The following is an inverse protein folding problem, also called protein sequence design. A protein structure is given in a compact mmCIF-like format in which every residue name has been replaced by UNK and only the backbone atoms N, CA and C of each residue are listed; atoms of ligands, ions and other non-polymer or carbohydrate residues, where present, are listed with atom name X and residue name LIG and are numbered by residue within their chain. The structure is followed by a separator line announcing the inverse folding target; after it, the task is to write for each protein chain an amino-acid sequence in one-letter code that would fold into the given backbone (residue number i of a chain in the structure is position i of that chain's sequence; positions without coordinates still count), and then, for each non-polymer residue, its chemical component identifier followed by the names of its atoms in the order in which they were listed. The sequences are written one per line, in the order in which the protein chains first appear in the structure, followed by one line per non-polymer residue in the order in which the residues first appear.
data_IF_875845432720
#
_entry.id   IF_875845432720
#
_cell.length_a   1.000
_cell.length_b   1.000
_cell.length_c   1.000
_cell.angle_alpha   90.00
_cell.angle_beta   90.00
_cell.angle_gamma   90.00
#
_symmetry.space_group_name_H-M   'P 1'
#
loop_
_entity.id
_entity.type
_entity.pdbx_description
1 polymer ?
#
# COMPACT_ATOMS: atom_id res chain seq x y z
N UNK A 1 48.10 80.70 107.61
CA UNK A 1 46.81 80.44 108.03
C UNK A 1 45.34 80.51 106.96
N UNK A 2 45.60 81.92 106.28
CA UNK A 2 45.39 82.39 105.10
C UNK A 2 45.26 81.63 103.87
N UNK A 3 46.13 81.23 103.28
CA UNK A 3 46.52 81.15 101.89
C UNK A 3 46.34 79.57 101.81
N UNK A 4 45.85 78.90 102.83
CA UNK A 4 45.37 77.35 102.46
C UNK A 4 43.95 77.41 102.31
N UNK A 5 43.32 78.46 103.30
CA UNK A 5 42.11 78.41 103.14
C UNK A 5 41.62 79.39 101.40
N UNK A 6 42.40 80.27 100.80
CA UNK A 6 42.08 80.53 99.63
C UNK A 6 42.00 79.74 98.42
N UNK A 7 43.27 78.84 98.73
CA UNK A 7 43.33 77.89 97.70
C UNK A 7 42.38 76.63 97.75
N UNK A 8 41.90 76.49 98.76
CA UNK A 8 40.31 75.53 98.62
C UNK A 8 39.21 76.30 98.52
N UNK A 9 39.38 77.44 98.64
CA UNK A 9 37.93 78.35 97.77
C UNK A 9 38.55 78.36 96.19
N UNK A 10 39.50 78.69 96.20
CA UNK A 10 39.93 78.84 94.64
C UNK A 10 39.58 77.45 93.58
N UNK A 11 39.97 75.98 94.53
CA UNK A 11 39.24 75.16 93.87
C UNK A 11 38.50 74.74 94.00
N UNK A 12 37.63 74.94 94.96
CA UNK A 12 36.02 74.95 95.42
C UNK A 12 35.23 75.52 94.06
N UNK A 13 35.79 76.50 93.52
CA UNK A 13 35.26 77.40 92.69
C UNK A 13 35.49 77.05 91.14
N UNK A 14 36.30 76.12 90.52
CA UNK A 14 36.95 75.69 89.54
C UNK A 14 36.14 74.43 89.73
N UNK A 15 36.21 73.89 90.49
CA UNK A 15 35.47 72.78 90.95
C UNK A 15 34.11 72.80 90.42
N UNK A 16 33.26 73.97 90.73
CA UNK A 16 31.88 74.37 91.08
C UNK A 16 31.40 74.74 89.59
N UNK A 17 32.51 74.95 89.10
CA UNK A 17 32.17 75.97 87.45
C UNK A 17 32.51 74.41 86.26
N UNK A 18 33.17 73.84 86.78
CA UNK A 18 33.44 72.15 86.18
C UNK A 18 32.32 71.38 85.99
N UNK A 19 31.62 71.53 87.33
CA UNK A 19 30.33 71.30 87.70
C UNK A 19 29.09 71.41 86.37
N UNK A 20 28.49 73.09 86.80
CA UNK A 20 27.95 73.96 85.94
C UNK A 20 28.06 73.62 84.73
N UNK A 21 29.08 73.49 83.45
CA UNK A 21 29.54 73.15 83.22
C UNK A 21 29.43 71.63 82.53
N UNK A 22 29.13 70.60 82.74
CA UNK A 22 28.72 69.43 82.87
C UNK A 22 27.56 69.28 83.12
N UNK A 23 27.03 69.72 83.90
CA UNK A 23 25.65 70.07 84.32
C UNK A 23 24.81 70.37 82.38
N UNK A 24 25.27 72.16 82.25
CA UNK A 24 24.62 72.50 80.83
C UNK A 24 24.93 70.86 79.91
N UNK A 25 26.10 70.51 79.49
CA UNK A 25 26.64 69.74 78.63
C UNK A 25 25.14 68.78 79.20
N UNK A 26 24.89 67.71 80.15
CA UNK A 26 23.79 66.89 80.22
C UNK A 26 22.64 67.21 79.93
N UNK A 27 22.50 68.23 80.43
CA UNK A 27 21.11 69.24 79.38
C UNK A 27 20.80 68.81 78.01
N UNK A 28 21.74 69.91 77.00
CA UNK A 28 22.32 69.62 76.07
C UNK A 28 21.89 67.81 75.38
N UNK A 29 22.56 67.19 75.94
CA UNK A 29 22.75 65.65 75.12
C UNK A 29 21.44 65.35 75.77
N UNK A 30 20.74 65.25 77.00
CA UNK A 30 19.35 64.91 77.10
C UNK A 30 18.17 65.45 76.49
N UNK A 31 18.51 66.48 75.69
CA UNK A 31 17.69 67.38 74.92
C UNK A 31 17.79 66.44 73.49
N UNK A 32 19.28 66.66 72.98
CA UNK A 32 19.27 65.75 71.91
C UNK A 32 19.21 64.11 71.93
N UNK A 33 18.95 63.63 72.87
CA UNK A 33 18.63 62.20 72.91
C UNK A 33 17.15 61.99 72.58
N UNK A 34 16.08 63.23 73.37
CA UNK A 34 14.78 63.25 73.37
C UNK A 34 14.66 63.29 71.83
N UNK A 35 15.19 64.56 70.59
CA UNK A 35 14.68 64.87 69.83
C UNK A 35 15.36 63.53 68.45
N UNK A 36 16.53 63.08 69.20
CA UNK A 36 16.44 61.66 68.30
C UNK A 36 15.71 60.73 68.48
N UNK A 37 14.96 60.95 69.59
CA UNK A 37 14.11 59.47 69.99
C UNK A 37 12.91 59.49 69.09
N UNK A 38 12.57 60.73 69.42
CA UNK A 38 11.25 61.30 68.51
C UNK A 38 11.32 61.08 66.93
N UNK A 39 12.03 61.50 66.70
CA UNK A 39 12.76 61.50 65.04
C UNK A 39 12.76 59.62 64.68
N UNK A 40 13.66 58.98 65.65
CA UNK A 40 13.71 57.19 65.05
C UNK A 40 12.19 56.50 65.56
N UNK A 41 11.08 57.15 66.11
CA UNK A 41 9.82 56.85 66.34
C UNK A 41 8.75 57.02 64.92
N UNK A 42 9.09 58.30 64.65
CA UNK A 42 8.39 58.63 63.08
C UNK A 42 8.94 57.74 62.30
N UNK A 43 10.16 57.65 62.29
CA UNK A 43 10.89 56.67 60.98
C UNK A 43 10.54 55.40 60.99
N UNK A 44 10.23 54.72 61.86
CA UNK A 44 9.92 53.56 62.39
C UNK A 44 8.34 53.34 62.14
N UNK A 45 7.55 53.94 62.70
CA UNK A 45 5.75 54.36 61.97
C UNK A 45 5.67 54.27 60.30
N UNK A 46 6.92 54.89 59.88
CA UNK A 46 6.63 54.99 58.39
C UNK A 46 6.94 53.81 58.01
N UNK A 47 8.43 53.01 58.19
CA UNK A 47 8.75 51.73 58.04
C UNK A 47 7.33 50.88 57.82
N UNK A 48 7.11 50.79 59.07
CA UNK A 48 5.82 49.67 59.58
C UNK A 48 4.59 50.38 58.54
N UNK A 49 4.19 51.19 57.87
CA UNK A 49 3.81 51.67 57.54
C UNK A 49 3.65 51.01 55.81
N UNK A 50 4.94 51.26 55.49
CA UNK A 50 5.19 50.94 53.93
C UNK A 50 5.63 49.46 54.09
N UNK A 51 5.73 49.13 55.30
CA UNK A 51 6.04 47.24 55.30
C UNK A 51 4.44 46.34 54.90
N UNK A 52 3.68 46.42 55.20
CA UNK A 52 2.17 45.96 54.78
C UNK A 52 2.66 46.21 53.25
N UNK A 53 2.66 47.09 52.42
CA UNK A 53 2.82 47.39 50.76
C UNK A 53 4.09 46.25 50.19
N UNK A 54 5.07 46.17 50.79
CA UNK A 54 6.10 45.26 50.48
C UNK A 54 5.63 43.76 50.87
N UNK A 55 5.11 43.44 51.87
CA UNK A 55 4.38 42.10 52.11
C UNK A 55 3.53 41.49 51.12
N UNK A 56 2.32 42.49 50.52
CA UNK A 56 1.68 42.48 49.52
C UNK A 56 1.80 42.22 48.07
N UNK A 57 3.49 42.96 48.07
CA UNK A 57 3.79 43.00 46.83
C UNK A 57 4.62 41.99 46.85
N UNK A 58 5.34 41.19 47.76
CA UNK A 58 5.73 39.62 47.81
C UNK A 58 5.03 38.78 47.61
N UNK A 59 3.54 38.56 48.12
CA UNK A 59 2.86 37.81 47.86
C UNK A 59 2.17 37.97 46.17
N UNK A 60 1.71 38.90 45.48
CA UNK A 60 1.27 38.95 44.43
C UNK A 60 2.55 38.56 43.55
N UNK A 61 4.10 39.15 43.40
CA UNK A 61 4.54 38.10 42.98
C UNK A 61 4.92 36.52 42.82
N UNK A 62 4.60 35.92 44.05
CA UNK A 62 4.18 34.63 44.23
C UNK A 62 3.17 34.24 43.34
N UNK A 63 1.77 34.93 44.00
CA UNK A 63 0.85 34.39 43.05
C UNK A 63 0.95 34.42 41.11
N UNK A 64 2.15 35.49 40.76
CA UNK A 64 1.88 35.69 39.58
C UNK A 64 2.93 34.94 38.92
N UNK A 65 4.01 34.20 39.67
CA UNK A 65 4.93 33.11 39.54
C UNK A 65 3.57 31.49 39.27
N UNK A 66 3.23 31.43 39.89
CA UNK A 66 2.49 30.48 39.95
C UNK A 66 1.71 29.98 38.92
N UNK A 67 0.97 31.27 38.43
CA UNK A 67 -0.37 31.55 37.45
C UNK A 67 0.59 31.31 36.08
N UNK A 68 1.60 31.99 36.25
CA UNK A 68 2.26 31.61 34.95
C UNK A 68 2.90 30.00 34.89
N UNK A 69 3.56 29.32 35.74
CA UNK A 69 3.60 28.43 35.72
C UNK A 69 2.18 27.21 35.46
N UNK A 70 1.08 27.50 36.21
CA UNK A 70 -0.48 26.94 35.32
C UNK A 70 -0.39 27.24 34.05
N UNK A 71 -0.67 28.65 33.50
CA UNK A 71 -0.49 28.85 32.36
C UNK A 71 0.36 28.12 31.20
N UNK A 72 1.64 28.18 31.50
CA UNK A 72 2.24 27.09 30.59
C UNK A 72 2.04 25.52 31.05
N UNK A 73 1.61 25.42 31.77
CA UNK A 73 1.23 23.50 32.14
C UNK A 73 -0.40 23.56 31.74
N UNK A 74 -1.02 24.38 31.45
CA UNK A 74 -2.41 24.14 30.85
C UNK A 74 -2.00 23.91 28.89
N UNK A 75 -1.17 24.67 28.40
CA UNK A 75 -0.54 25.09 26.69
C UNK A 75 -0.02 23.81 26.74
N UNK A 76 0.65 23.16 27.59
CA UNK A 76 1.55 21.58 27.37
C UNK A 76 0.34 20.74 27.31
N UNK A 77 -0.63 20.85 28.17
CA UNK A 77 -1.70 19.57 28.23
C UNK A 77 -2.27 19.57 26.99
N UNK A 78 -3.25 21.03 26.57
CA UNK A 78 -3.64 21.10 24.87
C UNK A 78 -2.33 20.13 23.83
N UNK A 79 -1.33 20.69 23.98
CA UNK A 79 -0.82 19.98 22.90
C UNK A 79 -0.38 18.41 23.20
N UNK A 80 -0.56 17.94 24.45
CA UNK A 80 -0.38 16.77 24.64
C UNK A 80 -1.44 16.04 24.12
N UNK A 81 -2.54 16.52 24.53
CA UNK A 81 -3.95 15.62 23.96
C UNK A 81 -4.01 15.84 22.96
N UNK A 82 -4.17 16.99 22.11
CA UNK A 82 -3.77 17.24 20.33
C UNK A 82 -2.80 16.28 19.55
N UNK A 83 -1.46 16.21 20.49
CA UNK A 83 -0.74 15.16 19.47
C UNK A 83 -1.49 13.75 20.00
N UNK A 84 -2.00 12.89 21.00
CA UNK A 84 -2.52 12.27 21.62
C UNK A 84 -3.27 11.57 19.93
N UNK A 85 -4.60 12.59 20.17
CA UNK A 85 -5.80 12.51 19.15
C UNK A 85 -4.91 12.22 17.56
N UNK A 86 -3.91 12.93 17.25
CA UNK A 86 -3.32 12.93 15.52
C UNK A 86 -2.59 11.65 15.55
N UNK A 87 -2.14 11.24 16.70
CA UNK A 87 -1.57 9.61 16.83
C UNK A 87 -2.60 8.61 16.22
N UNK A 88 -3.47 8.59 17.04
CA UNK A 88 -4.94 7.50 17.10
C UNK A 88 -5.72 7.79 16.02
N UNK A 89 -5.49 9.28 14.91
CA UNK A 89 -5.77 9.25 14.14
C UNK A 89 -5.32 8.38 12.48
N UNK A 90 -3.83 8.59 13.23
CA UNK A 90 -2.39 8.25 11.91
C UNK A 90 -2.21 6.92 12.43
N UNK A 91 -2.58 5.96 13.42
CA UNK A 91 -3.22 4.64 13.56
C UNK A 91 -4.22 4.21 13.07
N UNK A 92 -5.49 4.38 13.38
CA UNK A 92 -6.54 4.45 12.25
C UNK A 92 -6.33 4.21 10.94
N UNK A 93 -6.00 5.85 10.02
CA UNK A 93 -5.40 5.33 8.97
C UNK A 93 -4.72 4.40 8.44
N UNK A 94 -3.31 4.15 9.10
CA UNK A 94 -2.47 3.21 8.72
C UNK A 94 -3.42 1.61 8.56
N UNK A 95 -3.95 1.70 9.89
CA UNK A 95 -4.87 -0.02 9.72
C UNK A 95 -5.81 0.19 8.42
N UNK A 96 -6.70 1.21 7.79
CA UNK A 96 -7.47 1.37 7.03
C UNK A 96 -6.56 1.18 5.39
N UNK A 97 -5.54 1.49 5.38
CA UNK A 97 -4.65 1.32 4.37
C UNK A 97 -3.90 0.36 4.68
N UNK A 98 -4.06 -0.26 5.28
CA UNK A 98 -2.91 -2.16 5.39
C UNK A 98 -3.85 -2.73 4.81
N UNK A 99 -5.58 -2.31 5.51
CA UNK A 99 -6.70 -3.29 5.02
C UNK A 99 -7.28 -3.55 3.73
N UNK A 100 -6.93 -2.37 2.86
CA UNK A 100 -7.00 -2.05 1.47
C UNK A 100 -6.10 -2.55 0.74
N UNK A 101 -5.36 -2.55 0.83
CA UNK A 101 -3.66 -2.61 0.72
C UNK A 101 -3.84 -4.52 0.19
N UNK A 102 -4.20 -5.22 1.06
CA UNK A 102 -4.93 -6.76 1.37
C UNK A 102 -5.73 -7.45 0.34
N UNK A 103 -6.86 -6.25 0.53
CA UNK A 103 -7.62 -6.23 -0.34
C UNK A 103 -7.35 -6.41 -1.77
N UNK A 104 -6.57 -5.44 -1.90
CA UNK A 104 -6.08 -5.13 -3.57
C UNK A 104 -5.08 -6.16 -3.73
N UNK A 105 -4.78 -6.76 -3.54
CA UNK A 105 -3.57 -7.68 -3.40
C UNK A 105 -4.45 -8.71 -3.64
N UNK A 106 -5.57 -9.24 -2.95
CA UNK A 106 -6.37 -10.38 -2.85
C UNK A 106 -7.35 -10.65 -4.03
N UNK A 107 -7.57 -9.72 -4.42
CA UNK A 107 -8.14 -9.21 -5.90
C UNK A 107 -7.21 -9.59 -7.23
N UNK A 108 -5.85 -8.92 -6.93
CA UNK A 108 -5.15 -9.21 -8.09
C UNK A 108 -4.76 -10.55 -8.66
N UNK A 109 -5.01 -11.17 -7.01
CA UNK A 109 -4.20 -13.01 -7.32
C UNK A 109 -5.55 -13.25 -8.31
N UNK A 110 -6.99 -13.37 -7.59
CA UNK A 110 -8.04 -14.06 -8.49
C UNK A 110 -8.21 -13.21 -9.73
N UNK A 111 -7.95 -12.32 -10.13
CA UNK A 111 -8.07 -11.39 -11.24
C UNK A 111 -6.90 -12.27 -12.31
N UNK A 112 -5.70 -12.27 -11.73
CA UNK A 112 -4.79 -13.17 -12.67
C UNK A 112 -4.94 -14.92 -12.69
N UNK A 113 -5.77 -15.69 -11.53
CA UNK A 113 -6.24 -16.65 -11.90
C UNK A 113 -6.80 -17.23 -12.81
N UNK A 114 -8.06 -16.10 -12.67
CA UNK A 114 -9.14 -16.08 -14.02
C UNK A 114 -8.70 -15.80 -14.78
N UNK A 115 -7.42 -15.25 -15.54
CA UNK A 115 -7.05 -14.76 -16.37
C UNK A 115 -6.08 -16.02 -16.70
N UNK A 116 -5.49 -16.91 -16.17
CA UNK A 116 -4.53 -18.07 -16.66
C UNK A 116 -5.31 -19.10 -16.99
N UNK A 117 -6.85 -19.50 -16.28
CA UNK A 117 -8.44 -19.86 -16.96
C UNK A 117 -8.55 -19.66 -17.92
N UNK A 118 -8.93 -18.55 -18.64
CA UNK A 118 -8.97 -18.23 -19.70
C UNK A 118 -8.11 -17.81 -20.49
N UNK A 119 -6.63 -18.40 -20.47
CA UNK A 119 -5.66 -18.46 -21.45
C UNK A 119 -5.53 -19.82 -22.13
N UNK A 120 -5.91 -20.95 -20.77
CA UNK A 120 -6.04 -22.04 -21.28
C UNK A 120 -6.97 -22.71 -21.52
N UNK A 121 -8.35 -22.50 -22.08
CA UNK A 121 -9.48 -22.38 -22.54
C UNK A 121 -9.50 -21.76 -24.22
N UNK A 122 -8.70 -20.73 -24.28
CA UNK A 122 -8.10 -20.01 -25.84
C UNK A 122 -7.12 -20.66 -26.33
N UNK A 123 -6.16 -21.26 -25.55
CA UNK A 123 -5.47 -22.50 -26.41
C UNK A 123 -5.95 -23.59 -26.75
N UNK A 124 -6.72 -24.24 -26.01
CA UNK A 124 -7.56 -25.40 -26.34
C UNK A 124 -8.30 -25.25 -27.02
N UNK A 125 -8.91 -23.95 -27.31
CA UNK A 125 -10.44 -23.44 -28.48
C UNK A 125 -9.45 -23.40 -30.07
N UNK A 126 -8.06 -23.16 -29.89
CA UNK A 126 -7.54 -22.50 -31.15
C UNK A 126 -6.98 -23.73 -31.24
N UNK A 127 -6.48 -24.85 -30.72
CA UNK A 127 -5.91 -26.08 -30.96
C UNK A 127 -7.11 -27.02 -31.71
N UNK A 128 -8.35 -26.76 -30.85
CA UNK A 128 -9.75 -27.73 -31.84
C UNK A 128 -10.01 -27.20 -33.53
N UNK A 129 -9.81 -25.85 -33.28
CA UNK A 129 -10.05 -24.86 -34.53
C UNK A 129 -9.12 -25.29 -35.47
N UNK A 130 -7.83 -25.53 -35.16
CA UNK A 130 -6.69 -25.55 -36.22
C UNK A 130 -7.19 -27.19 -36.52
N UNK A 131 -7.25 -27.99 -35.42
CA UNK A 131 -7.71 -29.15 -36.00
C UNK A 131 -8.83 -29.53 -37.14
N UNK A 132 -10.00 -28.95 -36.29
CA UNK A 132 -11.06 -28.82 -37.37
C UNK A 132 -10.89 -28.53 -39.18
N UNK A 133 -9.96 -26.99 -39.01
CA UNK A 133 -9.90 -26.56 -40.00
C UNK A 133 -8.79 -27.63 -41.20
N UNK A 134 -7.87 -28.32 -40.69
CA UNK A 134 -7.01 -29.65 -40.96
C UNK A 134 -8.00 -30.82 -41.68
N UNK A 135 -8.88 -31.18 -40.98
CA UNK A 135 -9.53 -32.29 -41.08
C UNK A 135 -10.59 -32.01 -42.20
N UNK A 136 -11.60 -30.66 -42.32
CA UNK A 136 -12.31 -29.81 -43.40
C UNK A 136 -11.58 -29.73 -44.64
N UNK A 137 -10.34 -29.31 -44.74
CA UNK A 137 -9.26 -29.32 -45.80
C UNK A 137 -8.59 -30.57 -46.70
N UNK A 138 -8.75 -31.75 -45.48
CA UNK A 138 -8.39 -32.70 -45.93
C UNK A 138 -9.75 -33.61 -46.79
N UNK A 139 -10.92 -33.20 -46.03
CA UNK A 139 -12.19 -33.73 -46.50
C UNK A 139 -12.67 -33.10 -48.33
N UNK A 140 -11.92 -32.29 -47.98
CA UNK A 140 -12.53 -31.34 -49.08
C UNK A 140 -11.28 -31.72 -50.36
N UNK A 141 -10.32 -32.31 -49.94
CA UNK A 141 -9.22 -33.41 -50.71
C UNK A 141 -9.25 -34.39 -51.32
N UNK A 142 -9.53 -35.51 -50.38
CA UNK A 142 -10.55 -36.06 -50.60
C UNK A 142 -11.80 -36.36 -51.72
N UNK A 143 -12.55 -35.60 -51.40
CA UNK A 143 -14.08 -35.18 -51.92
C UNK A 143 -13.29 -34.68 -53.50
N UNK A 144 -12.95 -33.88 -54.00
CA UNK A 144 -12.30 -33.95 -55.04
C UNK A 144 -11.61 -35.03 -55.78
N UNK A 145 -10.61 -35.51 -54.79
CA UNK A 145 -9.72 -36.17 -55.15
C UNK A 145 -11.21 -37.73 -56.22
N UNK A 146 -11.48 -38.28 -55.79
CA UNK A 146 -12.84 -39.03 -55.30
C UNK A 146 -13.45 -38.88 -56.65
N UNK A 147 -13.95 -37.44 -56.69
CA UNK A 147 -15.03 -36.75 -58.09
C UNK A 147 -14.07 -37.05 -59.04
N UNK A 148 -13.02 -36.26 -59.10
CA UNK A 148 -12.13 -36.50 -60.39
C UNK A 148 -11.75 -38.60 -60.81
N UNK A 149 -11.65 -39.17 -59.37
CA UNK A 149 -11.49 -40.26 -60.28
C UNK A 149 -13.24 -41.22 -60.71
N UNK A 150 -13.87 -40.78 -60.51
CA UNK A 150 -15.06 -41.34 -60.71
C UNK A 150 -15.63 -40.82 -61.83
N UNK A 151 -15.42 -39.24 -61.85
CA UNK A 151 -15.69 -38.97 -63.66
C UNK A 151 -14.64 -39.48 -64.42
N UNK A 152 -13.80 -39.68 -64.38
CA UNK A 152 -12.63 -40.40 -65.28
C UNK A 152 -13.15 -42.04 -65.57
N UNK A 153 -13.74 -42.72 -64.56
CA UNK A 153 -14.37 -43.87 -65.38
C UNK A 153 -15.82 -43.69 -65.71
N UNK A 154 -15.96 -42.56 -66.45
CA UNK A 154 -17.26 -42.48 -66.81
C UNK A 154 -18.65 -41.87 -66.30
N UNK A 155 -18.35 -41.77 -64.92
CA UNK A 155 -19.38 -41.50 -63.66
C UNK A 155 -19.61 -39.82 -64.37
N UNK A 156 -21.19 -40.06 -64.05
CA UNK A 156 -22.08 -38.71 -64.48
C UNK A 156 -22.25 -38.08 -63.22
N UNK A 157 -21.75 -36.84 -62.77
CA UNK A 157 -22.19 -36.03 -62.08
C UNK A 157 -23.67 -34.89 -62.32
N UNK A 158 -24.43 -35.15 -61.41
CA UNK A 158 -25.85 -34.05 -61.74
C UNK A 158 -27.09 -34.91 -62.70
N UNK A 159 -27.93 -34.20 -62.63
CA UNK A 159 -28.63 -34.91 -63.77
C UNK A 159 -29.56 -35.90 -63.21
N UNK A 160 -30.33 -36.50 -64.13
CA UNK A 160 -31.63 -37.82 -63.56
C UNK A 160 -31.15 -38.55 -63.11
N UNK A 161 -29.65 -39.40 -63.89
CA UNK A 161 -29.40 -40.71 -63.47
C UNK A 161 -27.19 -40.15 -62.96
N UNK A 162 -27.03 -38.94 -62.87
CA UNK A 162 -25.98 -38.88 -61.99
C UNK A 162 -25.42 -39.03 -60.72
N UNK A 163 -25.11 -38.78 -59.69
CA UNK A 163 -24.45 -39.05 -58.68
C UNK A 163 -24.21 -37.92 -58.09
N UNK A 164 -24.71 -37.12 -57.08
CA UNK A 164 -24.45 -36.07 -56.07
C UNK A 164 -23.16 -35.28 -56.20
N UNK A 165 -22.76 -34.44 -56.36
CA UNK A 165 -21.56 -34.03 -56.06
C UNK A 165 -20.90 -34.36 -54.73
N UNK A 166 -22.02 -34.18 -53.52
CA UNK A 166 -21.71 -34.56 -52.03
C UNK A 166 -21.72 -35.34 -51.67
N UNK A 167 -22.14 -36.19 -52.57
CA UNK A 167 -22.42 -37.53 -52.53
C UNK A 167 -21.57 -38.59 -52.59
N UNK A 168 -20.37 -38.25 -51.81
CA UNK A 168 -18.55 -38.87 -51.76
C UNK A 168 -18.53 -40.57 -51.62
N UNK A 169 -19.18 -40.49 -50.74
CA UNK A 169 -19.28 -42.24 -50.62
C UNK A 169 -19.68 -43.13 -51.37
N UNK A 170 -21.23 -43.13 -52.04
CA UNK A 170 -21.36 -43.62 -53.30
C UNK A 170 -20.78 -43.42 -54.88
N UNK A 171 -19.96 -42.02 -54.84
CA UNK A 171 -19.26 -41.98 -55.80
C UNK A 171 -17.90 -43.11 -55.49
N UNK A 172 -17.38 -43.34 -54.33
CA UNK A 172 -16.23 -44.48 -53.95
C UNK A 172 -16.88 -45.78 -54.23
N UNK A 173 -18.06 -45.90 -54.01
CA UNK A 173 -18.88 -47.67 -53.95
C UNK A 173 -18.87 -47.65 -55.34
N UNK A 174 -19.17 -47.18 -56.40
CA UNK A 174 -19.47 -47.17 -57.97
C UNK A 174 -18.25 -47.46 -58.13
N UNK A 175 -17.11 -46.64 -58.22
CA UNK A 175 -16.14 -46.69 -58.69
C UNK A 175 -14.99 -47.86 -58.44
N UNK A 176 -15.18 -48.38 -57.37
CA UNK A 176 -15.07 -49.70 -56.47
C UNK A 176 -15.72 -51.08 -57.23
N UNK A 177 -16.33 -51.05 -57.59
CA UNK A 177 -17.72 -51.76 -58.01
C UNK A 177 -17.15 -51.91 -59.90
N UNK A 178 -17.34 -50.72 -60.34
CA UNK A 178 -16.51 -50.49 -62.02
C UNK A 178 -15.32 -51.46 -62.25
N UNK A 179 -14.07 -50.73 -61.22
CA UNK A 179 -12.95 -51.37 -61.03
C UNK A 179 -12.82 -52.75 -61.14
N UNK A 180 -13.48 -53.65 -60.00
CA UNK A 180 -13.90 -55.08 -60.39
C UNK A 180 -14.22 -55.52 -60.89
N UNK A 181 -15.31 -54.62 -61.48
CA UNK A 181 -15.42 -55.48 -63.02
C UNK A 181 -14.94 -55.43 -63.86
N UNK A 182 -13.80 -54.34 -64.31
CA UNK A 182 -13.07 -54.42 -65.54
C UNK A 182 -11.73 -55.21 -65.04
N UNK A 183 -11.32 -55.64 -63.96
CA UNK A 183 -10.38 -56.38 -63.59
C UNK A 183 -10.64 -57.90 -63.63
N UNK A 184 -11.88 -58.27 -63.34
CA UNK A 184 -12.56 -59.57 -63.78
C UNK A 184 -12.69 -60.12 -65.46
N UNK A 185 -13.33 -58.87 -66.28
CA UNK A 185 -12.86 -58.68 -67.64
C UNK A 185 -12.03 -58.90 -67.95
N UNK A 186 -10.67 -58.42 -67.60
CA UNK A 186 -9.33 -58.47 -67.98
C UNK A 186 -8.75 -60.25 -67.92
N UNK A 187 -9.19 -60.40 -66.45
CA UNK A 187 -8.87 -61.37 -65.56
C UNK A 187 -9.52 -62.62 -67.01
N UNK A 188 -10.85 -62.73 -67.08
CA UNK A 188 -11.60 -63.47 -68.24
C UNK A 188 -10.70 -63.49 -69.34
N UNK A 189 -10.39 -62.84 -69.86
CA UNK A 189 -10.12 -62.13 -71.16
C UNK A 189 -8.27 -62.84 -71.46
N UNK A 190 -7.35 -62.72 -70.24
CA UNK A 190 -6.12 -62.92 -70.04
C UNK A 190 -6.40 -64.92 -70.12
N UNK A 191 -7.54 -65.30 -69.37
CA UNK A 191 -7.90 -66.94 -69.66
C UNK A 191 -8.43 -67.19 -70.66
N UNK A 192 -8.97 -66.94 -71.35
CA UNK A 192 -9.28 -67.06 -72.94
C UNK A 192 -7.85 -67.19 -74.04
N UNK A 193 -6.84 -65.81 -74.19
CA UNK A 193 -6.29 -65.43 -74.72
C UNK A 193 -5.05 -66.73 -74.50
N UNK A 194 -4.74 -67.90 -72.85
CA UNK A 194 -4.09 -68.78 -72.59
C UNK A 194 -4.79 -70.03 -73.02
N UNK A 195 -5.70 -69.89 -73.12
CA UNK A 195 -6.65 -71.20 -73.45
C UNK A 195 -6.67 -71.38 -74.98
N UNK A 196 -6.32 -70.11 -75.65
CA UNK A 196 -6.40 -70.38 -77.23
C UNK A 196 -4.93 -70.30 -77.60
N UNK A 197 -3.77 -70.00 -76.77
CA UNK A 197 -2.14 -70.37 -77.15
C UNK A 197 -1.69 -71.27 -77.03
N UNK A 198 -2.45 -72.44 -75.94
CA UNK A 198 -2.34 -73.43 -75.33
C UNK A 198 -3.03 -74.61 -76.51
N UNK A 199 -4.46 -74.33 -76.71
CA UNK A 199 -4.79 -74.73 -78.32
C UNK A 199 -3.83 -74.79 -79.49
N UNK A 200 -2.91 -74.03 -79.99
CA UNK A 200 -2.26 -73.36 -81.23
C UNK A 200 -1.15 -74.43 -80.81
N UNK A 201 -0.40 -74.93 -79.55
CA UNK A 201 0.67 -75.66 -79.99
C UNK A 201 0.34 -77.20 -79.38
N UNK A 202 -0.51 -77.30 -79.64
CA UNK A 202 -0.84 -79.01 -79.93
C UNK A 202 -0.79 -79.34 -81.45
N UNK A 203 0.29 -80.09 -82.06
CA UNK A 203 0.15 -80.78 -83.49
C UNK A 203 -0.91 -81.67 -83.51
N UNK A 204 -1.38 -81.53 -84.60
CA UNK A 204 -2.17 -83.05 -84.97
C UNK A 204 -1.50 -83.88 -85.19
N UNK A 205 -1.29 -85.30 -84.04
CA UNK A 205 -0.82 -86.40 -84.59
C UNK A 205 -2.00 -87.46 -84.99
N UNK A 206 -2.62 -87.40 -86.28
CA UNK A 206 -3.55 -87.97 -86.26
C UNK A 206 -2.96 -89.58 -86.57
N UNK A 207 -3.84 -90.90 -86.12
CA UNK A 207 -3.88 -92.09 -85.93
C UNK A 207 -2.99 -92.35 -87.74
N UNK A 208 -2.78 -93.25 -87.88
CA UNK A 208 -3.00 -94.39 -88.97
C UNK A 208 -2.05 -95.73 -88.58
N UNK A 209 -2.70 -96.61 -88.62
CA UNK A 209 -2.68 -98.53 -88.94
C UNK A 209 -1.21 -98.71 -87.67
#
# INVERSE_FOLDING_TARGET
MDEESDRVIEKAEKERKSVLQKEAEIRRLKGECATLTGEKQELEHQVQRLSVYRDFMEQLLKITKVLQVLKKSITINQVIEHRKTLLELEEQHNLLLLQRNNQVSWLQTELEKTRSEGLIWERKWSHIQETAAKKTLKLGQIKMATLNLYEMMGGQVGGEEGVDVNETEKQLEQFTEDQTEIVKQHRSSLQKQQSERTQIKKPTLNKEL
#
